data_IF_902881327272
#
_entry.id   IF_902881327272
#
_cell.length_a   1.000
_cell.length_b   1.000
_cell.length_c   1.000
_cell.angle_alpha   90.00
_cell.angle_beta   90.00
_cell.angle_gamma   90.00
#
_symmetry.space_group_name_H-M   'P 1'
#
loop_
_entity.id
_entity.type
_entity.pdbx_description
1 polymer ?
#
# COMPACT_ATOMS: atom_id res chain seq x y z
N UNK A 1 -5.58 25.65 -13.21
CA UNK A 1 -6.37 26.56 -12.13
C UNK A 1 -5.89 26.04 -11.12
N UNK A 2 -6.04 26.91 -9.71
CA UNK A 2 -5.45 26.51 -8.34
C UNK A 2 -6.70 26.01 -8.14
N UNK A 3 -6.42 24.63 -7.73
CA UNK A 3 -7.60 23.25 -6.92
C UNK A 3 -7.97 24.78 -5.47
N UNK A 4 -6.99 25.40 -4.85
CA UNK A 4 -7.56 25.98 -3.11
C UNK A 4 -8.49 27.13 -3.89
N UNK A 5 -8.37 27.89 -5.02
CA UNK A 5 -9.11 28.71 -5.35
C UNK A 5 -10.66 28.59 -6.13
N UNK A 6 -10.66 27.05 -6.72
CA UNK A 6 -11.46 26.50 -6.73
C UNK A 6 -12.95 26.56 -5.84
N UNK A 7 -12.05 25.45 -4.56
CA UNK A 7 -12.75 24.65 -3.32
C UNK A 7 -13.12 26.19 -2.79
N UNK A 8 -12.26 27.17 -2.29
CA UNK A 8 -12.66 28.59 -1.63
C UNK A 8 -13.95 29.38 -2.43
N UNK A 9 -13.97 29.59 -4.16
CA UNK A 9 -15.78 29.51 -4.49
C UNK A 9 -16.87 28.62 -4.49
N UNK A 10 -16.14 27.53 -4.33
CA UNK A 10 -17.68 26.47 -3.94
C UNK A 10 -18.06 26.89 -2.26
N UNK A 11 -16.97 27.26 -1.48
CA UNK A 11 -17.33 27.18 0.12
C UNK A 11 -18.33 28.54 -0.08
N UNK A 12 -18.38 29.31 -1.03
CA UNK A 12 -19.16 30.86 -0.97
C UNK A 12 -20.68 30.57 -1.54
N UNK A 13 -21.01 29.14 -2.03
CA UNK A 13 -22.51 29.06 -2.24
C UNK A 13 -23.23 28.90 -1.19
N UNK A 14 -24.85 28.65 -1.84
CA UNK A 14 -25.87 28.36 -0.56
C UNK A 14 -26.15 26.77 -0.19
N UNK A 15 -26.50 26.76 0.55
CA UNK A 15 -26.84 25.11 1.17
C UNK A 15 -26.12 24.88 2.05
N UNK A 16 -25.72 23.39 2.11
CA UNK A 16 -24.92 22.62 2.89
C UNK A 16 -23.47 23.05 2.55
N UNK A 17 -22.37 23.72 3.43
CA UNK A 17 -21.27 23.83 3.17
C UNK A 17 -20.33 22.68 2.92
N UNK A 18 -20.30 22.21 3.93
CA UNK A 18 -19.65 20.82 3.97
C UNK A 18 -19.58 20.01 3.31
N UNK A 19 -21.15 19.75 2.90
CA UNK A 19 -21.34 18.77 1.83
C UNK A 19 -20.44 18.97 0.25
N UNK A 20 -20.89 20.00 -0.47
CA UNK A 20 -20.48 21.11 -1.11
C UNK A 20 -18.82 20.77 -1.17
N UNK A 21 -18.20 21.37 -0.50
CA UNK A 21 -16.64 21.72 -0.11
C UNK A 21 -16.36 20.27 -0.22
N UNK A 22 -17.17 18.98 0.15
CA UNK A 22 -16.47 17.78 0.46
C UNK A 22 -16.64 17.14 -0.95
N UNK A 23 -17.54 17.44 -1.76
CA UNK A 23 -17.76 16.74 -2.93
C UNK A 23 -16.30 17.48 -3.96
N UNK A 24 -16.44 18.87 -3.90
CA UNK A 24 -15.59 19.80 -4.45
C UNK A 24 -13.77 18.98 -4.35
N UNK A 25 -13.62 18.93 -3.15
CA UNK A 25 -12.38 18.23 -2.50
C UNK A 25 -12.21 17.12 -3.00
N UNK A 26 -13.56 16.13 -3.15
CA UNK A 26 -13.20 15.03 -4.25
C UNK A 26 -12.93 14.82 -5.48
N UNK A 27 -13.58 15.58 -6.33
CA UNK A 27 -13.54 15.96 -7.09
C UNK A 27 -12.02 16.65 -7.75
N UNK A 28 -11.83 17.04 -7.30
CA UNK A 28 -9.90 17.86 -7.04
C UNK A 28 -9.10 16.80 -6.95
N UNK A 29 -9.45 16.20 -5.68
CA UNK A 29 -8.74 15.05 -5.34
C UNK A 29 -8.27 14.03 -6.58
N UNK A 30 -9.28 13.59 -7.60
CA UNK A 30 -9.59 12.54 -8.55
C UNK A 30 -8.72 13.08 -10.02
N UNK A 31 -9.11 15.00 -9.91
CA UNK A 31 -8.23 15.05 -11.36
C UNK A 31 -6.73 15.67 -11.01
N UNK A 32 -6.40 15.87 -9.27
CA UNK A 32 -4.83 15.85 -9.63
C UNK A 32 -4.09 14.60 -9.44
N UNK A 33 -5.02 13.09 -9.21
CA UNK A 33 -4.87 11.95 -8.77
C UNK A 33 -4.72 11.57 -10.56
N UNK A 34 -5.31 11.75 -11.21
CA UNK A 34 -5.12 11.66 -12.79
C UNK A 34 -3.66 12.09 -13.23
N UNK A 35 -3.66 13.34 -13.25
CA UNK A 35 -2.38 13.84 -13.73
C UNK A 35 -1.38 13.30 -13.13
N UNK A 36 -0.99 12.90 -11.46
CA UNK A 36 0.03 12.45 -11.22
C UNK A 36 0.18 10.91 -12.03
N UNK A 37 -0.89 10.12 -12.26
CA UNK A 37 -0.77 8.82 -12.55
C UNK A 37 -0.24 9.24 -14.20
N UNK A 38 0.01 10.19 -14.84
CA UNK A 38 0.21 10.06 -16.06
C UNK A 38 1.58 10.59 -15.80
N UNK A 39 2.33 11.14 -14.61
CA UNK A 39 3.97 11.31 -14.12
C UNK A 39 4.45 9.71 -14.06
N UNK A 40 3.56 9.02 -13.09
CA UNK A 40 3.71 7.78 -12.98
C UNK A 40 4.20 7.25 -14.23
N UNK A 41 3.37 6.61 -15.27
CA UNK A 41 3.27 6.42 -15.97
C UNK A 41 4.88 6.32 -16.86
N UNK A 42 5.21 7.76 -16.83
CA UNK A 42 6.73 7.75 -17.42
C UNK A 42 7.82 7.41 -16.85
N UNK A 43 7.44 7.00 -15.46
CA UNK A 43 8.32 6.24 -14.16
C UNK A 43 8.43 4.49 -14.78
N UNK A 44 7.17 4.13 -15.16
CA UNK A 44 6.96 2.96 -15.06
C UNK A 44 7.63 2.55 -16.79
N UNK A 45 7.17 3.77 -17.59
CA UNK A 45 7.91 2.95 -18.96
C UNK A 45 9.77 2.87 -18.89
N UNK A 46 10.53 3.52 -17.64
CA UNK A 46 12.08 2.99 -17.47
C UNK A 46 12.32 2.22 -17.05
N UNK A 47 12.37 0.70 -17.99
CA UNK A 47 12.89 -0.42 -17.40
C UNK A 47 14.35 -0.43 -16.81
N UNK A 48 14.01 -1.43 -15.99
CA UNK A 48 15.85 -1.92 -15.64
C UNK A 48 16.46 -2.76 -16.68
N UNK A 49 17.78 -2.00 -16.80
CA UNK A 49 18.68 -2.49 -18.06
C UNK A 49 19.21 -4.24 -17.84
N UNK A 50 18.12 -5.03 -18.45
CA UNK A 50 18.72 -6.33 -18.89
C UNK A 50 20.28 -6.59 -18.90
N UNK A 51 20.80 -7.00 -18.03
CA UNK A 51 21.93 -7.73 -18.34
C UNK A 51 22.21 -8.80 -19.70
N UNK A 52 23.20 -8.53 -20.41
CA UNK A 52 23.08 -9.71 -21.58
C UNK A 52 24.71 -10.02 -21.44
N UNK A 53 25.11 -10.70 -21.19
CA UNK A 53 26.85 -11.13 -21.57
C UNK A 53 27.25 -12.24 -20.77
N UNK A 54 28.42 -12.91 -20.92
CA UNK A 54 28.97 -13.54 -19.32
C UNK A 54 28.90 -12.75 -17.93
N UNK A 55 28.55 -13.02 -17.07
CA UNK A 55 28.88 -13.23 -15.87
C UNK A 55 30.16 -12.68 -14.98
N UNK A 56 31.32 -12.52 -16.02
CA UNK A 56 32.78 -12.29 -15.39
C UNK A 56 32.30 -10.91 -14.52
N UNK A 57 33.52 -10.91 -13.61
CA UNK A 57 33.29 -9.47 -12.57
C UNK A 57 33.47 -8.55 -13.68
N UNK A 58 34.23 -8.27 -14.61
CA UNK A 58 34.52 -6.46 -15.30
C UNK A 58 33.25 -6.71 -16.41
N UNK A 59 32.64 -7.69 -16.81
CA UNK A 59 31.42 -7.16 -17.74
C UNK A 59 30.14 -6.85 -16.84
N UNK A 60 30.32 -7.55 -15.20
CA UNK A 60 28.92 -7.24 -14.58
C UNK A 60 29.13 -6.00 -13.55
N UNK A 61 30.44 -5.32 -13.49
CA UNK A 61 31.18 -3.88 -13.10
C UNK A 61 30.91 -2.71 -14.14
N UNK A 62 31.21 -3.74 -15.50
CA UNK A 62 30.94 -2.35 -16.46
C UNK A 62 29.27 -1.87 -16.88
N UNK A 63 28.83 -3.18 -16.66
CA UNK A 63 27.00 -2.88 -16.62
C UNK A 63 26.63 -1.82 -15.63
N UNK A 64 26.79 -2.11 -14.40
CA UNK A 64 26.52 -1.62 -13.07
C UNK A 64 26.86 -0.20 -13.54
N UNK A 65 28.15 0.06 -13.52
CA UNK A 65 29.01 1.61 -13.71
C UNK A 65 28.16 2.36 -15.14
N UNK A 66 27.16 1.83 -15.95
CA UNK A 66 26.96 2.44 -16.76
C UNK A 66 25.66 2.73 -17.19
N UNK A 67 25.23 1.23 -17.44
CA UNK A 67 23.54 1.22 -17.57
C UNK A 67 22.78 1.27 -16.29
N UNK A 68 23.39 0.69 -15.52
CA UNK A 68 22.71 0.38 -14.16
C UNK A 68 22.61 2.18 -13.58
N UNK A 69 23.52 2.72 -13.50
CA UNK A 69 23.83 4.48 -13.11
C UNK A 69 23.16 5.38 -14.31
N UNK A 70 23.30 5.15 -15.13
CA UNK A 70 22.50 5.39 -16.36
C UNK A 70 20.75 5.85 -16.03
N UNK A 71 20.60 4.36 -15.47
CA UNK A 71 18.98 4.37 -15.22
C UNK A 71 18.53 4.28 -13.86
N UNK A 72 19.64 4.35 -12.94
CA UNK A 72 19.27 5.32 -11.43
C UNK A 72 18.94 7.13 -11.97
N UNK A 73 19.89 7.50 -12.81
CA UNK A 73 20.05 9.04 -12.92
C UNK A 73 18.53 9.34 -13.99
N UNK A 74 18.32 8.48 -14.83
CA UNK A 74 16.74 8.57 -15.42
C UNK A 74 15.36 8.32 -14.50
N UNK A 75 15.67 7.18 -13.77
CA UNK A 75 14.45 6.53 -13.21
C UNK A 75 14.12 7.81 -11.61
N UNK A 76 15.34 7.73 -11.22
CA UNK A 76 15.05 8.64 -9.81
C UNK A 76 14.21 10.31 -10.29
N UNK A 77 14.88 10.70 -10.89
CA UNK A 77 14.37 12.35 -11.22
C UNK A 77 12.62 12.34 -11.39
N UNK A 78 12.28 11.12 -12.43
CA UNK A 78 10.83 10.79 -12.76
C UNK A 78 9.65 10.38 -11.30
N UNK A 79 10.79 10.02 -10.89
CA UNK A 79 9.68 8.79 -9.37
C UNK A 79 9.53 10.63 -8.53
N UNK A 80 10.64 11.39 -8.27
CA UNK A 80 10.66 12.52 -7.64
C UNK A 80 9.53 13.23 -8.02
N UNK A 81 9.76 13.84 -9.36
CA UNK A 81 8.68 14.69 -10.24
C UNK A 81 7.09 14.43 -9.52
N UNK A 82 6.94 12.86 -10.43
CA UNK A 82 5.50 11.97 -9.36
C UNK A 82 5.23 12.16 -8.45
N UNK A 83 5.99 11.85 -7.07
CA UNK A 83 5.87 12.16 -6.12
C UNK A 83 5.33 13.64 -5.47
N UNK A 84 5.78 14.95 -6.71
CA UNK A 84 5.47 15.98 -6.23
C UNK A 84 4.21 16.22 -6.64
N UNK A 85 3.63 15.69 -7.70
CA UNK A 85 2.52 15.52 -8.12
C UNK A 85 1.26 15.19 -7.25
N UNK A 86 1.71 13.60 -6.93
CA UNK A 86 1.11 13.25 -5.74
C UNK A 86 0.42 13.94 -4.14
N UNK A 87 1.85 15.24 -3.73
CA UNK A 87 1.61 15.07 -2.65
C UNK A 87 1.05 16.24 -2.83
N UNK A 88 0.48 16.78 -3.94
CA UNK A 88 -0.55 17.98 -4.03
C UNK A 88 -1.99 17.51 -3.55
N UNK A 89 -2.21 16.23 -3.35
CA UNK A 89 -3.11 15.46 -2.68
C UNK A 89 -3.53 15.85 -1.54
N UNK A 90 -2.68 15.38 -0.53
CA UNK A 90 -1.92 15.58 0.30
C UNK A 90 -2.17 16.70 1.32
N UNK A 91 -2.15 17.88 0.81
CA UNK A 91 -1.59 18.91 0.59
C UNK A 91 -3.05 19.76 0.67
N UNK A 92 -4.28 19.13 0.02
CA UNK A 92 -5.49 19.89 -0.28
C UNK A 92 -6.20 20.52 1.10
N UNK A 93 -6.60 21.77 1.19
CA UNK A 93 -7.17 22.14 2.44
C UNK A 93 -8.70 22.47 1.82
N UNK A 94 -10.01 22.58 2.78
CA UNK A 94 -9.42 22.09 4.39
C UNK A 94 -9.09 21.09 4.94
N UNK A 95 -9.45 20.24 4.28
CA UNK A 95 -9.14 18.66 4.76
C UNK A 95 -9.03 18.16 3.17
N UNK A 96 -8.35 16.92 3.05
CA UNK A 96 -7.27 16.28 2.27
C UNK A 96 -8.74 14.84 2.15
N UNK A 97 -9.24 14.58 0.47
CA UNK A 97 -10.09 13.46 0.38
C UNK A 97 -9.65 11.95 0.98
N UNK A 98 -9.82 11.27 1.59
CA UNK A 98 -8.79 10.38 2.53
C UNK A 98 -8.92 9.33 1.58
N UNK A 99 -9.48 9.00 0.29
CA UNK A 99 -9.73 8.27 -0.52
C UNK A 99 -8.48 8.21 -1.43
N UNK A 100 -8.41 9.44 -1.90
CA UNK A 100 -7.02 10.15 -3.09
C UNK A 100 -6.02 10.37 -2.00
N UNK A 101 -5.96 10.52 -0.76
CA UNK A 101 -4.32 10.36 0.52
C UNK A 101 -4.16 9.01 0.01
N UNK A 102 -4.82 8.30 0.45
CA UNK A 102 -4.36 6.87 0.58
C UNK A 102 -4.15 6.01 -0.73
N UNK A 103 -4.65 6.85 -2.00
CA UNK A 103 -4.21 6.11 -3.04
C UNK A 103 -3.10 6.70 -3.68
N UNK A 104 -2.84 8.10 -3.27
CA UNK A 104 -1.56 8.67 -3.32
C UNK A 104 -0.43 8.40 -2.46
N UNK A 105 -0.86 7.38 -1.10
CA UNK A 105 0.54 7.39 -0.74
C UNK A 105 1.02 5.73 -0.83
N UNK A 106 0.04 4.95 -1.33
CA UNK A 106 0.59 3.59 -2.09
C UNK A 106 1.45 3.90 -3.54
N UNK A 107 0.40 4.92 -4.85
CA UNK A 107 1.12 4.65 -6.06
C UNK A 107 2.42 5.51 -5.19
N UNK A 108 3.04 6.59 -4.51
CA UNK A 108 4.66 6.74 -3.71
C UNK A 108 5.10 5.63 -3.20
N UNK A 109 4.51 4.98 -2.26
CA UNK A 109 5.37 3.70 -2.04
C UNK A 109 5.36 2.85 -2.92
N UNK A 110 4.62 2.40 -4.21
CA UNK A 110 5.08 1.09 -5.09
C UNK A 110 6.18 1.52 -6.19
N UNK A 111 6.02 3.08 -6.62
CA UNK A 111 7.29 3.45 -6.97
C UNK A 111 8.44 3.23 -6.48
N UNK A 112 8.82 3.72 -5.42
CA UNK A 112 10.24 3.65 -4.12
C UNK A 112 10.54 2.23 -3.67
N UNK A 113 9.33 1.35 -3.62
CA UNK A 113 9.73 0.12 -3.52
C UNK A 113 9.76 -0.76 -4.85
N UNK A 114 9.28 -0.24 -6.00
CA UNK A 114 9.59 -1.40 -7.21
C UNK A 114 10.87 -1.01 -7.51
N UNK A 115 11.58 0.57 -7.18
CA UNK A 115 12.80 1.12 -7.68
C UNK A 115 13.73 0.47 -6.56
N UNK A 116 13.18 -0.15 -5.14
CA UNK A 116 14.53 -0.82 -4.42
C UNK A 116 14.50 -2.40 -5.12
N UNK A 117 13.29 -2.88 -5.65
CA UNK A 117 13.42 -4.23 -5.63
C UNK A 117 14.16 -4.33 -7.37
N UNK A 118 13.99 -3.27 -8.33
CA UNK A 118 14.62 -3.56 -9.59
C UNK A 118 16.25 -3.83 -9.55
N UNK A 119 16.95 -2.22 -7.92
CA UNK A 119 18.33 -2.36 -7.99
C UNK A 119 18.73 -3.49 -7.08
N UNK A 120 17.56 -3.91 -6.23
CA UNK A 120 18.72 -5.42 -5.69
C UNK A 120 18.83 -6.69 -6.78
N UNK A 121 17.87 -6.15 -7.95
CA UNK A 121 17.91 -7.60 -8.71
C UNK A 121 19.20 -7.36 -10.14
N UNK A 122 20.06 -6.33 -9.71
CA UNK A 122 21.54 -5.92 -10.12
C UNK A 122 21.66 -7.58 -10.44
N UNK A 123 22.60 -7.61 -11.75
CA UNK A 123 23.45 -8.93 -11.88
C UNK A 123 24.42 -9.03 -11.00
N UNK A 124 24.53 -10.26 -10.48
CA UNK A 124 25.64 -10.64 -9.44
C UNK A 124 26.83 -11.58 -10.25
N UNK A 125 27.96 -11.00 -9.84
CA UNK A 125 29.34 -12.04 -11.10
C UNK A 125 29.38 -13.53 -10.05
N UNK A 126 29.57 -13.85 -11.74
CA UNK A 126 29.54 -15.75 -11.28
C UNK A 126 30.50 -16.19 -10.26
N UNK A 127 31.54 -15.35 -9.76
CA UNK A 127 32.33 -15.65 -8.53
C UNK A 127 31.75 -15.14 -7.26
N UNK A 128 30.77 -14.20 -7.77
CA UNK A 128 30.21 -13.70 -5.92
C UNK A 128 29.39 -14.36 -5.59
N UNK A 129 28.20 -15.48 -6.82
CA UNK A 129 27.16 -15.76 -6.82
C UNK A 129 27.78 -17.32 -6.21
N UNK A 130 28.52 -17.48 -6.30
CA UNK A 130 28.95 -18.69 -5.70
C UNK A 130 29.90 -19.06 -4.54
N UNK A 131 30.06 -18.02 -3.83
CA UNK A 131 30.72 -17.92 -2.54
C UNK A 131 29.66 -17.26 -1.63
N UNK A 132 29.31 -18.01 -0.47
CA UNK A 132 28.22 -17.69 0.66
C UNK A 132 28.71 -16.11 0.96
N UNK A 133 29.53 -16.16 1.47
CA UNK A 133 29.64 -14.83 2.33
C UNK A 133 29.99 -13.11 1.15
N UNK A 134 31.03 -13.94 0.24
CA UNK A 134 30.74 -12.47 -0.82
C UNK A 134 29.48 -12.38 -1.44
N UNK A 135 28.81 -12.94 -1.53
CA UNK A 135 26.85 -12.93 -1.79
C UNK A 135 26.28 -12.23 -1.00
N UNK A 136 26.82 -12.53 0.24
CA UNK A 136 25.70 -11.82 1.40
C UNK A 136 26.39 -10.49 1.66
N UNK A 137 27.46 -10.17 1.66
CA UNK A 137 28.38 -8.65 1.63
C UNK A 137 27.83 -7.71 0.56
N UNK A 138 27.63 -8.71 -0.83
CA UNK A 138 26.97 -7.95 -1.99
C UNK A 138 25.46 -7.57 -1.83
N UNK A 139 24.63 -8.50 -1.39
CA UNK A 139 23.49 -7.97 -1.44
C UNK A 139 23.13 -6.59 0.23
N UNK A 140 23.84 -7.35 0.83
CA UNK A 140 24.40 -6.33 2.43
C UNK A 140 24.46 -4.54 1.79
N UNK A 141 25.46 -4.77 0.26
CA UNK A 141 26.20 -3.31 0.25
C UNK A 141 24.52 -2.73 -0.79
N UNK A 142 23.90 -3.79 -1.16
CA UNK A 142 22.82 -3.45 -2.14
C UNK A 142 21.33 -2.68 -1.21
N UNK A 143 21.63 -3.31 0.01
CA UNK A 143 20.74 -3.15 0.53
C UNK A 143 20.74 -1.64 1.42
N UNK A 144 21.78 -0.96 1.85
CA UNK A 144 22.93 -0.11 2.74
C UNK A 144 21.98 1.05 1.56
N UNK A 145 23.00 0.19 0.41
CA UNK A 145 22.84 1.73 -0.95
C UNK A 145 21.07 1.78 -1.20
N UNK A 146 20.22 1.17 -1.26
CA UNK A 146 18.82 1.82 -1.07
C UNK A 146 18.54 1.76 -0.28
N UNK A 147 18.67 1.65 1.29
CA UNK A 147 18.12 2.20 2.37
C UNK A 147 17.35 3.23 2.43
N UNK A 148 18.02 4.53 1.98
CA UNK A 148 17.46 5.56 1.75
C UNK A 148 15.84 5.88 1.27
N UNK A 149 15.90 5.39 -0.01
CA UNK A 149 14.85 4.79 -0.70
C UNK A 149 13.41 4.26 -0.25
N UNK A 150 13.88 2.63 -0.06
CA UNK A 150 13.34 2.07 1.15
C UNK A 150 12.31 2.42 2.34
N UNK A 151 13.34 3.55 2.87
CA UNK A 151 12.52 4.35 3.77
C UNK A 151 11.59 5.63 3.60
N UNK A 152 11.60 6.29 2.36
CA UNK A 152 10.43 6.67 1.58
C UNK A 152 9.62 5.99 1.44
N UNK A 153 9.63 4.47 0.86
CA UNK A 153 8.62 3.82 0.37
C UNK A 153 7.82 3.61 1.29
N UNK A 154 8.65 3.15 2.61
CA UNK A 154 8.17 2.69 3.90
C UNK A 154 6.81 3.82 4.36
N UNK A 155 7.67 5.25 4.75
CA UNK A 155 6.83 6.25 4.88
C UNK A 155 5.83 6.72 4.12
N UNK A 156 5.62 6.30 3.01
CA UNK A 156 4.21 6.58 2.05
C UNK A 156 3.55 5.51 2.48
N UNK A 157 3.68 4.05 2.48
CA UNK A 157 2.67 3.04 2.67
C UNK A 157 1.86 2.94 3.76
N UNK A 158 2.97 3.95 5.26
CA UNK A 158 2.97 4.01 6.58
C UNK A 158 1.30 4.93 6.69
N UNK A 159 1.81 6.25 6.10
CA UNK A 159 0.83 7.25 5.55
C UNK A 159 -0.24 6.78 5.01
N UNK A 160 -0.47 5.81 4.41
CA UNK A 160 -1.33 5.39 3.30
C UNK A 160 -2.28 4.58 4.36
N UNK A 161 -1.80 3.44 4.88
CA UNK A 161 -2.16 3.10 6.09
C UNK A 161 -2.87 3.88 7.80
N UNK A 162 -2.01 4.25 8.32
CA UNK A 162 -2.29 5.61 9.07
C UNK A 162 -3.82 6.60 8.44
N UNK A 163 -4.05 6.88 7.10
CA UNK A 163 -5.77 7.17 6.94
C UNK A 163 -6.02 6.99 6.55
N UNK A 164 -6.11 5.39 6.53
CA UNK A 164 -7.14 4.47 6.10
C UNK A 164 -7.51 3.80 7.21
N UNK A 165 -6.99 3.88 8.24
CA UNK A 165 -7.08 3.68 9.76
C UNK A 165 -8.14 4.73 10.66
N UNK A 166 -7.39 6.18 10.36
CA UNK A 166 -8.62 7.26 10.53
C UNK A 166 -9.49 7.52 10.21
N UNK A 167 -9.81 7.01 8.79
CA UNK A 167 -10.64 7.45 8.07
C UNK A 167 -11.83 6.37 8.03
N UNK A 168 -11.70 5.03 8.70
CA UNK A 168 -12.10 3.80 8.50
C UNK A 168 -12.49 3.52 6.82
N UNK A 169 -11.82 4.04 6.01
CA UNK A 169 -11.50 3.79 4.57
C UNK A 169 -10.38 2.33 4.14
N UNK A 170 -11.17 1.53 3.79
CA UNK A 170 -10.56 0.18 2.99
C UNK A 170 -10.77 -0.16 1.52
N UNK A 171 -9.77 -0.16 0.76
CA UNK A 171 -9.64 -0.20 -0.38
C UNK A 171 -8.56 -1.27 -0.76
N UNK A 172 -8.35 -1.28 -2.34
CA UNK A 172 -7.25 -1.91 -2.58
C UNK A 172 -5.87 -1.22 -2.73
N UNK A 173 -5.91 0.11 -2.59
CA UNK A 173 -4.23 0.72 -2.24
C UNK A 173 -3.97 0.59 -1.19
N UNK A 174 -5.20 0.70 0.09
CA UNK A 174 -4.74 0.44 1.45
C UNK A 174 -4.58 -0.87 1.74
N UNK A 175 -5.03 -1.95 1.39
CA UNK A 175 -4.80 -3.31 0.84
C UNK A 175 -2.76 -4.07 0.44
N UNK A 176 -3.09 -2.81 -0.10
CA UNK A 176 -1.34 -2.72 -1.04
C UNK A 176 -0.13 -2.71 -0.22
N UNK A 177 -0.71 -1.28 0.76
CA UNK A 177 0.27 -1.10 1.41
C UNK A 177 0.00 -1.68 2.46
N UNK A 178 -0.81 -2.10 3.33
CA UNK A 178 -0.40 -3.11 4.24
C UNK A 178 0.18 -4.57 3.45
N UNK A 179 0.07 -5.26 2.23
CA UNK A 179 0.65 -6.05 2.33
C UNK A 179 2.52 -5.63 1.97
N UNK A 180 2.18 -4.84 1.41
CA UNK A 180 4.11 -4.39 1.35
C UNK A 180 4.89 -4.03 2.51
N UNK A 181 4.15 -3.27 3.72
CA UNK A 181 4.51 -3.70 4.86
C UNK A 181 4.64 -4.81 5.27
N UNK A 182 3.83 -5.59 5.47
CA UNK A 182 4.01 -6.85 6.12
C UNK A 182 5.06 -7.42 5.69
N UNK A 183 5.29 -7.78 4.42
CA UNK A 183 6.09 -8.48 3.42
C UNK A 183 7.75 -8.17 4.03
N UNK A 184 7.76 -6.67 4.04
CA UNK A 184 9.52 -6.08 4.06
C UNK A 184 9.39 -6.02 5.38
N UNK A 185 8.77 -5.63 6.26
CA UNK A 185 8.83 -5.52 7.83
C UNK A 185 7.94 -6.65 8.46
N UNK A 186 8.40 -7.82 8.58
CA UNK A 186 7.28 -8.75 9.19
C UNK A 186 7.68 -8.94 10.77
N UNK A 187 8.38 -8.08 11.52
CA UNK A 187 8.41 -8.09 12.92
C UNK A 187 7.54 -7.09 13.62
N UNK A 188 7.29 -5.90 12.59
CA UNK A 188 6.44 -4.56 13.07
C UNK A 188 4.96 -4.85 12.49
N UNK A 189 5.06 -5.33 11.32
CA UNK A 189 3.57 -5.51 10.58
C UNK A 189 3.14 -6.83 10.46
N UNK A 190 1.85 -7.17 11.00
CA UNK A 190 1.06 -8.53 10.15
C UNK A 190 -0.01 -7.78 9.07
N UNK A 191 -0.23 -8.92 8.44
CA UNK A 191 -1.51 -9.03 7.59
C UNK A 191 -2.64 -9.20 8.20
N UNK A 192 -3.37 -8.35 8.36
CA UNK A 192 -5.10 -8.08 9.10
C UNK A 192 -5.58 -9.37 7.82
N UNK A 193 -5.76 -10.53 8.50
CA UNK A 193 -6.69 -11.40 7.96
C UNK A 193 -7.65 -11.84 8.96
N UNK A 194 -9.02 -11.43 8.31
CA UNK A 194 -10.15 -11.12 9.17
C UNK A 194 -10.80 -12.72 9.27
N UNK A 195 -9.76 -14.06 8.84
CA UNK A 195 -9.85 -15.21 8.88
C UNK A 195 -9.42 -15.39 10.52
N UNK A 196 -7.57 -14.67 10.25
CA UNK A 196 -7.01 -15.55 11.92
C UNK A 196 -7.74 -14.74 13.11
N UNK A 197 -8.62 -14.25 13.25
CA UNK A 197 -9.12 -13.95 14.40
C UNK A 197 -10.23 -14.84 14.77
N UNK A 198 -10.66 -15.49 13.34
CA UNK A 198 -12.00 -16.62 13.36
C UNK A 198 -11.55 -17.78 14.32
N UNK A 199 -12.44 -17.97 15.62
CA UNK A 199 -11.94 -19.21 16.30
C UNK A 199 -11.77 -20.63 15.50
N UNK A 200 -10.81 -21.08 15.45
CA UNK A 200 -10.26 -22.55 14.30
C UNK A 200 -11.34 -23.61 14.56
N UNK A 201 -12.35 -23.35 15.80
CA UNK A 201 -13.48 -24.31 16.26
C UNK A 201 -14.68 -23.81 15.95
N UNK A 202 -15.23 -23.83 15.63
CA UNK A 202 -16.87 -23.02 15.49
C UNK A 202 -17.65 -23.89 16.54
N UNK A 203 -17.49 -23.86 17.54
CA UNK A 203 -18.59 -25.11 18.63
C UNK A 203 -20.00 -24.51 17.62
N UNK A 204 -19.98 -25.77 17.42
CA UNK A 204 -21.88 -25.90 16.56
C UNK A 204 -22.32 -25.58 17.82
N UNK A 205 -22.72 -25.85 18.35
CA UNK A 205 -23.60 -25.49 19.82
C UNK A 205 -24.01 -24.29 19.92
N UNK A 206 -23.33 -23.28 19.82
CA UNK A 206 -22.82 -22.40 20.16
C UNK A 206 -23.40 -20.81 18.88
N UNK A 207 -23.22 -22.21 17.57
CA UNK A 207 -23.75 -21.13 16.30
C UNK A 207 -25.09 -21.49 16.00
N UNK A 208 -25.29 -23.22 16.29
CA UNK A 208 -27.09 -23.23 15.92
C UNK A 208 -28.05 -22.64 16.73
N UNK A 209 -27.44 -22.24 18.32
CA UNK A 209 -28.79 -21.78 18.78
C UNK A 209 -28.59 -20.15 19.59
N UNK A 210 -27.33 -19.53 19.07
CA UNK A 210 -27.19 -18.22 20.25
C UNK A 210 -27.32 -17.24 18.73
N UNK A 211 -27.28 -17.19 17.58
CA UNK A 211 -27.49 -15.71 16.54
C UNK A 211 -28.33 -16.25 15.69
N UNK A 212 -29.61 -16.48 15.28
CA UNK A 212 -29.91 -16.60 14.22
C UNK A 212 -29.71 -15.46 12.71
N UNK A 213 -29.40 -15.55 12.32
CA UNK A 213 -28.99 -14.28 11.38
C UNK A 213 -30.51 -14.00 10.93
N UNK A 214 -30.99 -13.27 11.00
CA UNK A 214 -32.45 -12.39 10.67
C UNK A 214 -32.62 -11.67 9.45
N UNK A 215 -32.53 -12.13 8.29
CA UNK A 215 -33.29 -11.04 6.93
C UNK A 215 -34.96 -10.82 7.22
N UNK A 216 -35.11 -9.77 7.96
CA UNK A 216 -36.84 -9.53 8.07
C UNK A 216 -37.34 -9.73 9.58
N UNK A 217 -38.00 -8.79 9.95
CA UNK A 217 -38.49 -9.12 11.50
C UNK A 217 -39.74 -9.68 11.72
N UNK A 218 -39.56 -10.88 11.45
CA UNK A 218 -40.11 -12.26 11.88
C UNK A 218 -40.01 -12.22 13.56
N UNK A 219 -40.77 -12.61 14.71
CA UNK A 219 -40.53 -13.01 15.86
C UNK A 219 -39.55 -14.05 16.09
N UNK A 220 -38.61 -13.88 17.39
CA UNK A 220 -38.27 -15.44 17.57
C UNK A 220 -38.81 -16.08 18.12
N UNK A 221 -39.15 -17.37 18.04
CA UNK A 221 -39.38 -18.73 17.67
C UNK A 221 -38.45 -19.03 19.01
N UNK A 222 -38.97 -18.83 20.61
CA UNK A 222 -38.21 -19.61 21.74
C UNK A 222 -38.35 -21.59 21.52
N UNK A 223 -37.72 -21.67 21.26
CA UNK A 223 -37.13 -22.95 21.19
C UNK A 223 -37.70 -23.33 23.40
N UNK A 224 -38.28 -23.56 23.05
CA UNK A 224 -38.20 -24.39 24.86
C UNK A 224 -37.29 -25.29 25.62
N UNK A 225 -36.92 -25.35 26.34
CA UNK A 225 -35.53 -25.96 26.97
C UNK A 225 -36.14 -27.58 26.90
N UNK A 226 -35.33 -28.52 26.56
CA UNK A 226 -35.68 -29.67 26.54
C UNK A 226 -36.39 -30.56 27.87
N UNK A 227 -37.12 -31.07 28.10
CA UNK A 227 -37.68 -31.43 29.58
C UNK A 227 -36.89 -32.33 30.07
N UNK A 228 -36.44 -31.54 31.39
CA UNK A 228 -35.56 -32.65 32.20
C UNK A 228 -35.71 -34.03 32.32
N UNK A 229 -34.19 -34.82 32.39
CA UNK A 229 -34.42 -35.96 32.51
C UNK A 229 -35.18 -36.96 34.01
N UNK A 230 -36.44 -38.07 33.76
CA UNK A 230 -37.16 -38.30 35.00
C UNK A 230 -35.45 -38.59 35.86
N UNK A 231 -35.84 -38.21 36.91
CA UNK A 231 -35.34 -38.51 38.63
C UNK A 231 -34.94 -39.75 38.65
N UNK A 232 -33.96 -40.40 38.50
CA UNK A 232 -33.81 -41.65 38.70
C UNK A 232 -34.03 -41.57 40.41
N UNK A 233 -35.24 -42.14 41.07
CA UNK A 233 -35.44 -42.85 42.29
C UNK A 233 -33.79 -44.12 42.77
N UNK A 234 -33.17 -43.73 43.56
CA UNK A 234 -32.67 -44.72 44.32
C UNK A 234 -33.21 -45.59 44.83
#
# INVERSE_FOLDING_TARGET
ADPSKAVAEIEKGEGDKQRRVGRALEAVGESLFYFAEQKKAKVDAVKFPAFQGPATKDEVLKHINVKVKDWIGKKKPLIDEATKEYKKIVDLQPVPPPRWVIAAGSQVGNMWGTFVDEFRAAPIPDTIKKDYELRTAYYGALDDASEPQKKVARGAFETCLGYSVKHQYFDEFSRECEKWLAKTYKTEYALIDEFRGAPTRVNSVLNEQAFPLRIGGEPMVTVAPPPEPPATKK
#
